data_IF_949679467094
#
_entry.id   IF_949679467094
#
_cell.length_a   1.000
_cell.length_b   1.000
_cell.length_c   1.000
_cell.angle_alpha   90.00
_cell.angle_beta   90.00
_cell.angle_gamma   90.00
#
_symmetry.space_group_name_H-M   'P 1'
#
loop_
_entity.id
_entity.type
_entity.pdbx_description
1 polymer ?
#
# COMPACT_ATOMS: atom_id res chain seq x y z
N UNK A 1 -14.54 4.80 12.98
CA UNK A 1 -12.91 5.97 13.17
C UNK A 1 -12.19 6.55 11.95
N UNK A 2 -12.10 8.12 12.06
CA UNK A 2 -11.61 8.96 10.71
C UNK A 2 -10.29 8.38 10.40
N UNK A 3 -10.13 8.77 8.92
CA UNK A 3 -9.12 7.85 8.60
C UNK A 3 -7.24 8.55 9.35
N UNK A 4 -7.73 9.95 9.68
CA UNK A 4 -6.65 10.59 10.47
C UNK A 4 -6.39 10.19 12.25
N UNK A 5 -7.61 9.80 12.69
CA UNK A 5 -7.03 9.25 14.01
C UNK A 5 -6.59 7.42 14.19
N UNK A 6 -6.39 7.00 13.02
CA UNK A 6 -5.74 5.95 12.16
C UNK A 6 -4.63 5.89 11.70
N UNK A 7 -4.16 7.18 11.08
CA UNK A 7 -2.76 7.95 11.19
C UNK A 7 -2.20 7.67 12.50
N UNK A 8 -2.83 8.88 13.25
CA UNK A 8 -2.24 9.09 14.19
C UNK A 8 -2.29 7.96 15.24
N UNK A 9 -2.50 6.97 15.36
CA UNK A 9 -2.53 5.24 16.01
C UNK A 9 -1.52 4.78 15.64
N UNK A 10 -1.29 4.25 14.28
CA UNK A 10 -0.77 3.44 13.49
C UNK A 10 0.82 4.37 13.67
N UNK A 11 0.96 6.01 13.59
CA UNK A 11 2.10 6.57 13.86
C UNK A 11 2.75 5.71 15.18
N UNK A 12 1.76 6.16 16.13
CA UNK A 12 2.54 6.40 18.03
C UNK A 12 2.30 4.79 17.72
N UNK A 13 2.11 3.32 17.33
CA UNK A 13 2.39 2.65 17.13
C UNK A 13 4.10 2.39 16.80
N UNK A 14 4.02 2.94 16.17
CA UNK A 14 5.66 2.74 15.50
C UNK A 14 6.58 3.93 16.22
N UNK A 15 6.48 4.46 16.23
CA UNK A 15 7.11 5.38 17.40
C UNK A 15 7.75 4.59 18.56
N UNK A 16 6.91 3.65 19.13
CA UNK A 16 6.91 2.71 19.69
C UNK A 16 8.23 1.46 19.82
N UNK A 17 8.70 1.26 18.51
CA UNK A 17 9.55 0.36 18.04
C UNK A 17 10.59 1.05 18.09
N UNK A 18 11.36 0.31 19.16
CA UNK A 18 12.78 0.75 19.65
C UNK A 18 13.58 0.43 18.20
N UNK A 19 13.84 0.69 17.07
CA UNK A 19 13.76 0.19 15.76
C UNK A 19 13.73 1.60 14.73
N UNK A 20 12.80 2.23 15.52
CA UNK A 20 12.61 3.10 14.41
C UNK A 20 12.65 4.33 14.85
N UNK A 21 13.34 5.19 13.69
CA UNK A 21 14.26 6.69 13.41
C UNK A 21 13.42 7.68 13.76
N UNK A 22 12.54 7.56 13.02
CA UNK A 22 10.96 8.48 12.33
C UNK A 22 10.43 7.95 11.76
N UNK A 23 9.15 8.89 12.15
CA UNK A 23 7.76 8.45 11.64
C UNK A 23 7.42 10.15 10.49
N UNK A 24 7.54 9.83 9.43
CA UNK A 24 6.91 11.14 8.55
C UNK A 24 5.68 10.63 7.82
N UNK A 25 5.20 11.79 7.91
CA UNK A 25 3.91 12.35 6.70
C UNK A 25 4.51 11.54 5.26
N UNK A 26 3.57 10.63 4.60
CA UNK A 26 4.19 10.14 3.52
C UNK A 26 3.95 11.66 2.52
N UNK A 27 5.03 11.33 0.84
CA UNK A 27 4.78 12.40 0.26
C UNK A 27 4.92 11.43 -0.98
N UNK A 28 4.79 11.94 -2.30
CA UNK A 28 4.77 12.21 -3.57
C UNK A 28 5.95 11.12 -3.76
N UNK A 29 6.31 9.70 -4.40
CA UNK A 29 6.80 8.78 -4.59
C UNK A 29 7.25 9.35 -6.20
N UNK A 30 8.60 10.35 -5.99
CA UNK A 30 9.34 10.34 -7.56
C UNK A 30 10.78 9.79 -7.59
N UNK A 31 10.07 9.06 -8.52
CA UNK A 31 12.00 8.11 -9.08
C UNK A 31 12.44 9.08 -11.02
N UNK A 32 13.42 9.60 -10.49
CA UNK A 32 14.50 9.98 -11.68
C UNK A 32 15.10 9.05 -11.97
N UNK A 33 15.13 8.38 -13.38
CA UNK A 33 15.68 8.17 -14.78
C UNK A 33 16.59 8.95 -15.59
N UNK A 34 17.68 9.01 -15.10
CA UNK A 34 19.02 9.65 -16.26
C UNK A 34 18.64 9.31 -17.64
N UNK A 35 18.64 9.37 -18.61
CA UNK A 35 18.52 9.60 -20.13
C UNK A 35 19.66 10.04 -20.79
N UNK A 36 20.34 9.81 -20.77
CA UNK A 36 21.87 10.21 -21.24
C UNK A 36 22.38 11.67 -20.37
N UNK A 37 23.38 11.89 -21.23
CA UNK A 37 24.48 13.01 -20.42
C UNK A 37 23.65 14.23 -19.94
N UNK A 38 22.35 14.60 -20.58
CA UNK A 38 21.72 15.57 -20.31
C UNK A 38 20.05 15.66 -20.31
N UNK A 39 19.47 14.81 -20.25
CA UNK A 39 18.08 14.49 -20.18
C UNK A 39 18.02 13.84 -18.74
N UNK A 40 16.89 13.56 -17.89
CA UNK A 40 16.33 13.27 -16.86
C UNK A 40 14.55 12.77 -17.39
N UNK A 41 14.56 11.68 -16.79
CA UNK A 41 12.18 11.68 -16.96
C UNK A 41 12.52 11.46 -15.52
N UNK A 42 11.73 12.15 -15.15
CA UNK A 42 10.56 12.11 -14.02
C UNK A 42 9.37 11.05 -14.20
N UNK A 43 9.54 10.39 -13.10
CA UNK A 43 7.90 9.23 -13.05
C UNK A 43 7.80 9.42 -11.63
N UNK A 44 6.21 10.04 -11.39
CA UNK A 44 5.77 10.27 -10.02
C UNK A 44 4.70 8.74 -9.95
N UNK A 45 4.98 8.10 -8.75
CA UNK A 45 3.60 7.44 -8.60
C UNK A 45 2.54 8.42 -7.80
N UNK A 46 1.16 8.82 -8.81
CA UNK A 46 0.31 9.40 -8.41
C UNK A 46 -0.16 8.98 -7.20
N UNK A 47 0.38 8.37 -6.52
CA UNK A 47 -0.44 7.59 -5.08
C UNK A 47 0.83 8.05 -3.57
N UNK A 48 0.35 8.71 -2.81
CA UNK A 48 1.15 8.64 -1.93
C UNK A 48 1.34 8.13 -0.83
N UNK A 49 1.85 7.32 0.22
CA UNK A 49 1.78 6.62 1.41
C UNK A 49 1.55 7.71 2.41
N UNK A 50 0.71 7.28 3.13
CA UNK A 50 0.17 7.64 4.47
C UNK A 50 1.16 8.57 5.48
N UNK A 51 2.14 6.98 5.55
CA UNK A 51 3.32 7.60 6.66
C UNK A 51 4.71 6.94 5.46
N UNK A 52 5.77 7.23 5.98
CA UNK A 52 7.32 6.94 5.65
C UNK A 52 7.85 6.38 6.98
N UNK A 53 8.23 5.20 7.28
CA UNK A 53 8.84 5.29 8.41
C UNK A 53 10.01 4.76 8.10
N UNK A 54 10.96 5.71 8.85
CA UNK A 54 12.71 5.62 8.41
C UNK A 54 12.91 4.81 10.08
N UNK A 55 14.62 3.72 9.37
CA UNK A 55 14.54 2.74 10.87
C UNK A 55 16.35 3.27 10.38
N UNK A 56 16.50 2.95 11.99
CA UNK A 56 18.33 3.51 11.99
C UNK A 56 19.10 3.23 11.69
N UNK A 57 19.15 1.99 10.51
CA UNK A 57 19.51 0.77 9.91
C UNK A 57 19.13 -0.20 8.98
N UNK A 58 17.84 0.51 8.76
CA UNK A 58 17.43 -1.00 7.79
C UNK A 58 16.61 -0.27 6.73
N UNK A 59 16.64 0.98 5.92
CA UNK A 59 15.90 1.79 4.84
C UNK A 59 14.33 2.11 5.57
N UNK A 60 13.28 2.13 4.19
CA UNK A 60 12.19 2.84 4.42
C UNK A 60 11.44 2.03 4.52
N UNK A 61 10.46 1.63 5.40
CA UNK A 61 9.26 1.62 4.81
C UNK A 61 7.59 1.97 4.57
N UNK A 62 6.85 1.84 3.41
CA UNK A 62 6.12 2.49 3.15
C UNK A 62 4.40 2.04 3.88
N UNK A 63 3.36 3.10 3.99
CA UNK A 63 2.62 2.37 4.85
C UNK A 63 1.59 3.29 4.57
N UNK A 64 0.44 2.30 3.83
CA UNK A 64 -0.45 2.93 3.36
C UNK A 64 -2.08 2.32 4.57
N UNK A 65 -2.80 3.51 4.29
CA UNK A 65 -3.88 3.24 5.51
C UNK A 65 -5.29 3.33 4.32
N UNK A 66 -5.75 2.26 4.26
CA UNK A 66 -7.16 2.69 2.93
C UNK A 66 -8.53 2.01 4.16
N UNK A 67 -9.54 2.00 3.11
CA UNK A 67 -10.72 2.50 3.87
C UNK A 67 -11.13 0.70 3.64
N UNK A 68 -10.69 -0.31 2.53
CA UNK A 68 -10.78 -1.80 2.03
C UNK A 68 -9.65 -2.39 1.90
N UNK A 69 -9.86 -3.86 1.49
CA UNK A 69 -9.07 -4.68 1.11
C UNK A 69 -8.87 -4.60 0.16
N UNK A 70 -9.82 -4.41 -0.86
CA UNK A 70 -9.62 -3.95 -2.35
C UNK A 70 -9.01 -2.30 -2.90
N UNK A 71 -9.40 -1.32 -1.98
CA UNK A 71 -7.77 -0.32 -2.40
C UNK A 71 -6.73 -0.67 -2.27
N UNK A 72 -6.20 -1.70 -0.91
CA UNK A 72 -4.74 -1.94 -1.12
C UNK A 72 -5.06 -2.86 -2.20
N UNK A 73 -5.50 -3.69 -2.88
CA UNK A 73 -5.25 -4.46 -4.20
C UNK A 73 -5.50 -3.57 -4.84
N UNK A 74 -5.91 -2.37 -5.19
CA UNK A 74 -5.98 -1.53 -6.09
C UNK A 74 -4.77 -0.48 -6.33
N UNK A 75 -3.89 -0.15 -4.93
CA UNK A 75 -2.81 0.08 -4.67
C UNK A 75 -1.67 -0.84 -5.00
N UNK A 76 -1.60 -1.84 -4.62
CA UNK A 76 -0.94 -3.26 -5.43
C UNK A 76 -0.40 -2.72 -6.76
N UNK A 77 -1.77 -3.09 -7.23
CA UNK A 77 -2.16 -3.08 -8.66
C UNK A 77 -0.85 -2.06 -9.77
N UNK A 78 -1.24 -0.57 -8.92
CA UNK A 78 -0.68 0.81 -9.21
C UNK A 78 1.04 0.79 -8.95
N UNK A 79 1.14 -0.21 -7.55
CA UNK A 79 2.68 -0.15 -7.81
C UNK A 79 3.57 -1.33 -8.65
N UNK A 80 3.03 -2.31 -9.00
CA UNK A 80 3.63 -3.51 -9.64
C UNK A 80 3.55 -2.63 -10.87
N UNK A 81 2.52 -1.88 -11.46
CA UNK A 81 2.53 -1.31 -12.69
C UNK A 81 3.96 0.04 -12.73
N UNK A 82 4.44 -0.16 -11.83
CA UNK A 82 5.38 1.09 -11.27
C UNK A 82 6.84 0.31 -11.68
N UNK A 83 6.53 -1.01 -11.22
CA UNK A 83 8.03 -1.56 -11.24
C UNK A 83 8.15 -2.32 -12.85
N UNK A 84 7.08 -2.36 -13.40
CA UNK A 84 7.29 -2.89 -14.85
C UNK A 84 7.58 -1.80 -16.07
N UNK A 85 7.27 -0.72 -15.39
CA UNK A 85 8.19 0.88 -15.76
C UNK A 85 9.50 1.39 -15.39
N UNK A 86 10.50 -0.05 -14.57
CA UNK A 86 11.63 -0.24 -14.25
C UNK A 86 11.89 1.15 -13.59
N UNK A 87 11.20 1.32 -12.91
CA UNK A 87 10.66 2.31 -11.27
C UNK A 87 10.97 1.29 -10.22
N UNK A 88 11.82 1.59 -9.45
CA UNK A 88 12.21 0.73 -8.38
C UNK A 88 11.57 1.88 -6.98
N UNK A 89 11.05 1.36 -5.80
CA UNK A 89 10.60 1.83 -4.33
C UNK A 89 12.26 1.66 -3.96
N UNK A 90 12.23 2.79 -2.95
CA UNK A 90 13.40 3.30 -2.39
C UNK A 90 12.66 2.64 -1.06
N UNK A 91 11.73 1.68 -0.54
CA UNK A 91 11.55 1.14 0.56
C UNK A 91 12.13 -0.68 0.98
N UNK A 92 12.05 -1.32 1.95
CA UNK A 92 12.28 -1.95 2.36
C UNK A 92 10.76 -2.87 2.27
N UNK A 93 9.66 -2.37 2.79
CA UNK A 93 8.50 -3.30 2.98
C UNK A 93 7.46 -1.86 2.66
N UNK A 94 6.29 -2.76 2.03
CA UNK A 94 5.15 -1.81 1.72
C UNK A 94 4.02 -2.47 2.94
N UNK A 95 3.36 -1.72 3.48
CA UNK A 95 2.54 -1.79 4.56
C UNK A 95 1.20 -1.35 4.14
N UNK A 96 0.21 -1.89 4.34
CA UNK A 96 -1.42 -1.49 4.08
C UNK A 96 -1.78 -2.00 5.35
N UNK A 97 -2.90 -1.10 6.08
CA UNK A 97 -4.00 -1.57 6.99
C UNK A 97 -5.08 -0.87 6.29
N UNK A 98 -6.61 -1.67 6.58
CA UNK A 98 -7.45 -1.67 6.05
C UNK A 98 -8.31 -1.50 7.45
N UNK A 99 -9.31 -0.70 7.04
CA UNK A 99 -10.49 -0.80 8.72
C UNK A 99 -11.35 -1.76 8.17
N UNK A 100 -12.18 -1.96 6.92
CA UNK A 100 -13.36 -2.62 6.68
C UNK A 100 -12.97 -3.81 5.81
N UNK A 101 -13.73 -4.97 6.35
CA UNK A 101 -13.90 -6.56 5.32
C UNK A 101 -14.72 -6.19 4.68
N UNK A 102 -15.82 -5.33 4.63
CA UNK A 102 -17.09 -5.35 3.82
C UNK A 102 -16.92 -4.67 2.52
N UNK A 103 -17.72 -5.91 1.32
CA UNK A 103 -17.71 -5.27 -0.29
C UNK A 103 -18.78 -4.99 -0.27
N UNK A 104 -18.76 -3.20 -0.28
CA UNK A 104 -20.92 -2.85 -0.25
C UNK A 104 -20.59 -1.35 -0.70
N UNK A 105 -19.63 -1.29 -1.81
CA UNK A 105 -19.51 0.00 -2.49
C UNK A 105 -19.21 -0.27 -4.38
N UNK A 106 -19.99 -0.52 -4.79
CA UNK A 106 -20.41 -0.34 -6.16
C UNK A 106 -21.07 -0.39 -7.19
N UNK A 107 -22.15 -1.96 -6.07
CA UNK A 107 -23.13 -2.56 -7.30
C UNK A 107 -24.02 -1.51 -7.48
N UNK A 108 -24.61 -0.99 -6.18
CA UNK A 108 -25.77 0.05 -6.22
C UNK A 108 -25.73 0.99 -7.18
N UNK A 109 -24.67 2.00 -7.27
CA UNK A 109 -25.05 2.88 -8.12
C UNK A 109 -25.40 3.16 -9.16
N UNK A 110 -25.35 1.40 -9.53
CA UNK A 110 -25.21 1.43 -11.52
C UNK A 110 -26.41 0.31 -11.56
N UNK A 111 -27.63 0.54 -10.97
CA UNK A 111 -29.12 -0.18 -11.16
C UNK A 111 -28.60 -1.70 -11.42
N UNK A 112 -27.55 -2.91 -11.17
CA UNK A 112 -27.33 -4.02 -11.64
C UNK A 112 -27.93 -4.27 -10.41
N UNK A 113 -29.39 -5.21 -10.12
CA UNK A 113 -29.33 -6.55 -9.66
C UNK A 113 -29.14 -7.64 -9.88
N UNK A 114 -27.85 -8.18 -9.33
CA UNK A 114 -26.91 -9.19 -9.38
C UNK A 114 -26.81 -9.78 -8.13
N UNK A 115 -27.48 -10.77 -7.88
CA UNK A 115 -27.51 -12.44 -6.84
C UNK A 115 -25.98 -11.93 -6.36
N UNK A 116 -26.23 -10.73 -4.99
CA UNK A 116 -24.76 -11.04 -4.21
C UNK A 116 -24.50 -12.15 -3.61
N UNK A 117 -24.04 -13.10 -4.13
CA UNK A 117 -23.09 -14.27 -3.51
C UNK A 117 -21.54 -13.44 -3.30
N UNK A 118 -22.32 -12.69 -2.35
CA UNK A 118 -20.56 -11.53 -0.94
C UNK A 118 -19.90 -12.54 -0.87
N UNK A 119 -18.85 -12.66 -1.71
CA UNK A 119 -17.44 -13.65 -1.84
C UNK A 119 -16.84 -12.70 -0.68
N UNK A 120 -16.72 -12.77 0.65
CA UNK A 120 -15.64 -11.95 1.32
C UNK A 120 -14.26 -12.64 0.83
N UNK A 121 -13.36 -12.20 0.64
CA UNK A 121 -11.55 -12.55 0.13
C UNK A 121 -11.42 -12.80 1.31
N UNK A 122 -11.85 -12.15 3.02
CA UNK A 122 -11.27 -12.73 3.88
C UNK A 122 -11.54 -14.55 4.23
N UNK A 123 -12.74 -14.89 3.67
CA UNK A 123 -13.28 -16.08 3.64
C UNK A 123 -12.55 -17.05 3.36
N UNK A 124 -11.71 -17.26 2.17
CA UNK A 124 -10.18 -17.63 2.18
C UNK A 124 -8.62 -17.06 1.79
N UNK A 125 -8.66 -17.71 3.29
CA UNK A 125 -7.14 -16.65 3.57
C UNK A 125 -5.74 -17.31 2.52
N UNK A 126 -5.62 -18.60 2.12
CA UNK A 126 -4.73 -19.30 1.33
C UNK A 126 -5.06 -18.17 0.10
N UNK A 127 -5.67 -17.71 -0.65
CA UNK A 127 -6.11 -17.53 -2.10
C UNK A 127 -5.47 -15.67 -1.90
N UNK A 128 -6.14 -14.87 -0.29
CA UNK A 128 -5.37 -13.71 -0.48
C UNK A 128 -4.02 -13.61 -0.43
N UNK A 129 -3.40 -14.68 0.42
CA UNK A 129 -1.94 -14.94 1.10
C UNK A 129 -1.17 -15.54 -0.35
N UNK A 130 -1.82 -16.25 -1.79
CA UNK A 130 -1.19 -16.62 -2.83
C UNK A 130 -1.19 -15.21 -3.30
N UNK A 131 -1.67 -14.53 -3.49
CA UNK A 131 -1.91 -12.96 -4.23
C UNK A 131 -1.07 -11.94 -3.91
N UNK A 132 -0.54 -12.01 -2.50
CA UNK A 132 0.03 -11.24 -1.79
C UNK A 132 1.56 -11.39 -2.49
N UNK A 133 1.78 -12.95 -2.33
CA UNK A 133 3.26 -13.31 -2.09
C UNK A 133 3.77 -13.76 -3.86
N UNK A 134 2.22 -13.39 -4.89
CA UNK A 134 2.90 -12.95 -6.33
C UNK A 134 3.00 -12.05 -6.24
N UNK A 135 2.58 -10.59 -6.02
CA UNK A 135 2.48 -9.22 -5.50
C UNK A 135 3.82 -9.31 -5.06
N UNK A 136 4.20 -9.71 -3.82
CA UNK A 136 5.81 -9.66 -3.38
C UNK A 136 6.90 -9.79 -4.52
N UNK A 137 6.78 -10.97 -4.81
CA UNK A 137 7.82 -11.41 -6.45
C UNK A 137 7.75 -10.62 -7.11
N UNK A 138 6.64 -10.58 -7.70
CA UNK A 138 6.84 -9.07 -8.75
C UNK A 138 7.35 -7.67 -8.48
N UNK A 139 7.00 -7.29 -7.45
CA UNK A 139 7.38 -5.70 -7.00
C UNK A 139 9.25 -6.15 -6.62
N UNK A 140 9.04 -7.55 -6.10
CA UNK A 140 10.47 -7.22 -5.40
C UNK A 140 10.76 -6.98 -3.91
N UNK A 141 9.72 -6.64 -3.01
CA UNK A 141 9.43 -5.96 -1.88
C UNK A 141 8.44 -6.33 -1.03
N UNK A 142 8.86 -6.55 0.00
CA UNK A 142 7.89 -7.19 0.98
C UNK A 142 6.15 -6.43 1.36
N UNK A 143 5.66 -7.37 1.15
CA UNK A 143 4.20 -7.14 0.93
C UNK A 143 3.91 -7.32 2.15
N UNK A 144 3.21 -6.18 3.65
CA UNK A 144 2.62 -6.82 4.72
C UNK A 144 1.19 -6.09 4.49
N UNK A 145 -0.24 -6.92 4.77
CA UNK A 145 -1.30 -6.40 5.06
C UNK A 145 -2.07 -6.59 6.17
N UNK A 146 -2.03 -6.03 6.96
CA UNK A 146 -2.84 -5.72 8.08
C UNK A 146 -4.54 -5.36 8.17
N UNK A 147 -5.24 -5.68 8.96
CA UNK A 147 -6.51 -4.97 9.64
C UNK A 147 -6.36 -3.98 10.89
N UNK A 148 -6.62 -3.20 10.38
CA UNK A 148 -6.30 -1.77 11.34
C UNK A 148 -7.64 -2.46 12.49
N UNK A 149 -6.99 -2.87 13.65
CA UNK A 149 -7.75 -2.77 14.87
C UNK A 149 -7.68 -1.42 15.43
#
# INVERSE_FOLDING_TARGET
MLKEELVEKISKKFEREGRVKDVIKGDYINNYKKIGAYKAVSKTLNFKPDLIIEYENSGVDYVFILGSLVECLGVLGKIALFKEMQIDLDCKSIRFYYTDDDYLYKAEEMGLATSQETYKISDEPNKLSNLIAWYSDKIGKQIIIKRAE
#
